data_IF_855413724897
#
_entry.id   IF_855413724897
#
_cell.length_a   1.000
_cell.length_b   1.000
_cell.length_c   1.000
_cell.angle_alpha   90.00
_cell.angle_beta   90.00
_cell.angle_gamma   90.00
#
_symmetry.space_group_name_H-M   'P 1'
#
loop_
_entity.id
_entity.type
_entity.pdbx_description
1 polymer ?
#
# COMPACT_ATOMS: atom_id res chain seq x y z
N UNK A 1 1.31 -6.87 35.25
CA UNK A 1 1.06 -6.29 33.79
C UNK A 1 0.31 -6.81 33.18
N UNK A 2 -0.90 -6.23 32.56
CA UNK A 2 -2.21 -6.78 32.37
C UNK A 2 -1.92 -6.71 30.53
N UNK A 3 -2.11 -7.85 29.67
CA UNK A 3 -2.12 -8.07 28.35
C UNK A 3 -3.40 -7.22 27.88
N UNK A 4 -2.67 -6.06 27.66
CA UNK A 4 -4.57 -4.91 26.78
C UNK A 4 -5.09 -5.63 25.93
N UNK A 5 -6.12 -5.18 25.93
CA UNK A 5 -7.30 -6.24 24.59
C UNK A 5 -6.59 -5.61 22.77
N UNK A 6 -7.05 -6.91 21.99
CA UNK A 6 -7.29 -6.23 20.81
C UNK A 6 -5.87 -6.09 20.09
N UNK A 7 -5.25 -7.29 19.40
CA UNK A 7 -4.40 -6.72 17.99
C UNK A 7 -5.27 -7.92 17.06
N UNK A 8 -6.40 -7.39 17.03
CA UNK A 8 -7.30 -8.36 16.15
C UNK A 8 -7.15 -7.77 14.66
N UNK A 9 -6.64 -7.94 13.77
CA UNK A 9 -5.98 -7.68 12.67
C UNK A 9 -6.66 -6.14 11.69
N UNK A 10 -7.99 -6.48 12.27
CA UNK A 10 -8.80 -4.89 12.06
C UNK A 10 -8.09 -3.52 12.36
N UNK A 11 -7.50 -3.79 13.50
CA UNK A 11 -7.25 -2.28 14.55
C UNK A 11 -6.00 -1.94 13.79
N UNK A 12 -5.49 -2.97 13.51
CA UNK A 12 -4.07 -2.79 12.58
C UNK A 12 -3.89 -1.87 11.51
N UNK A 13 -4.95 -2.20 10.82
CA UNK A 13 -4.96 -1.38 9.51
C UNK A 13 -4.41 -2.27 8.65
N UNK A 14 -3.65 -3.87 8.30
CA UNK A 14 -3.21 -4.95 8.36
C UNK A 14 -3.99 -5.51 7.03
N UNK A 15 -4.46 -4.82 6.39
CA UNK A 15 -5.34 -4.94 4.69
C UNK A 15 -3.94 -5.63 3.87
N UNK A 16 -4.43 -6.91 3.41
CA UNK A 16 -2.89 -7.75 2.66
C UNK A 16 -2.78 -6.94 1.32
N UNK A 17 -2.45 -5.86 0.88
CA UNK A 17 -2.35 -4.82 -0.39
C UNK A 17 -2.60 -6.00 -1.34
N UNK A 18 -1.52 -6.73 -1.06
CA UNK A 18 -1.30 -7.80 -2.55
C UNK A 18 -3.11 -8.60 -2.55
N UNK A 19 -3.39 -9.00 -1.64
CA UNK A 19 -4.67 -9.77 -1.83
C UNK A 19 -5.71 -8.91 -2.71
N UNK A 20 -6.18 -7.63 -2.42
CA UNK A 20 -7.13 -6.54 -2.42
C UNK A 20 -6.60 -6.25 -3.84
N UNK A 21 -5.62 -5.96 -4.25
CA UNK A 21 -4.93 -5.59 -5.43
C UNK A 21 -5.22 -6.55 -6.28
N UNK A 22 -5.19 -7.69 -6.19
CA UNK A 22 -5.33 -9.43 -6.94
C UNK A 22 -6.86 -9.19 -7.33
N UNK A 23 -7.71 -8.77 -6.29
CA UNK A 23 -9.13 -8.93 -6.45
C UNK A 23 -9.63 -7.47 -7.49
N UNK A 24 -9.36 -6.96 -7.27
CA UNK A 24 -9.61 -5.55 -8.02
C UNK A 24 -9.17 -5.79 -9.54
N UNK A 25 -8.25 -6.38 -10.20
CA UNK A 25 -7.71 -6.57 -11.09
C UNK A 25 -8.19 -7.27 -11.88
N UNK A 26 -8.75 -8.25 -10.90
CA UNK A 26 -9.74 -9.32 -11.34
C UNK A 26 -11.04 -9.29 -11.97
N UNK A 27 -11.24 -8.21 -11.06
CA UNK A 27 -12.70 -7.64 -11.31
C UNK A 27 -12.32 -6.10 -12.73
N UNK A 28 -11.23 -6.00 -13.15
CA UNK A 28 -11.16 -4.95 -14.66
C UNK A 28 -10.54 -3.76 -14.02
N UNK A 29 -10.34 -3.69 -12.76
CA UNK A 29 -9.72 -2.37 -12.23
C UNK A 29 -8.37 -2.16 -12.76
N UNK A 30 -8.41 -1.07 -13.07
CA UNK A 30 -6.80 -0.49 -14.15
C UNK A 30 -6.15 0.15 -13.01
N UNK A 31 -4.90 -1.30 -12.39
CA UNK A 31 -4.04 -0.83 -11.33
C UNK A 31 -2.38 -0.72 -11.35
N UNK A 32 -1.98 0.37 -11.81
CA UNK A 32 -0.57 0.11 -11.88
C UNK A 32 -0.02 0.34 -10.70
N UNK A 33 1.51 -0.42 -10.74
CA UNK A 33 2.43 -0.95 -9.64
C UNK A 33 3.51 0.01 -10.03
N UNK A 34 4.05 0.69 -9.23
CA UNK A 34 5.51 1.17 -8.89
C UNK A 34 6.41 1.18 -7.92
N UNK A 35 7.68 0.68 -8.64
CA UNK A 35 8.75 0.52 -7.28
C UNK A 35 9.07 1.09 -6.31
N UNK A 36 9.19 1.30 -5.25
CA UNK A 36 10.27 2.78 -4.89
C UNK A 36 10.88 2.47 -3.73
N UNK A 37 12.13 3.39 -3.56
CA UNK A 37 13.11 3.16 -2.28
C UNK A 37 12.36 4.33 -1.35
N UNK A 38 12.69 4.63 -0.20
CA UNK A 38 11.99 5.82 0.66
C UNK A 38 12.36 5.07 1.71
N UNK A 39 13.29 6.54 2.22
CA UNK A 39 13.77 6.57 3.40
C UNK A 39 12.74 7.21 4.39
N UNK A 40 12.14 6.29 5.62
CA UNK A 40 11.29 7.02 6.39
C UNK A 40 11.94 8.06 7.48
N UNK A 41 10.91 8.77 8.25
CA UNK A 41 10.94 9.43 9.13
C UNK A 41 11.77 8.80 10.72
N UNK A 42 12.45 7.98 10.26
CA UNK A 42 13.32 7.49 11.36
C UNK A 42 14.54 6.98 10.67
N UNK A 43 14.91 7.54 9.07
CA UNK A 43 16.36 7.31 8.47
C UNK A 43 16.03 5.84 8.03
N UNK A 44 15.28 5.01 7.83
CA UNK A 44 15.16 3.49 7.82
C UNK A 44 15.17 3.74 6.16
N UNK A 45 16.15 3.09 5.37
CA UNK A 45 15.90 3.11 3.50
C UNK A 45 15.10 1.59 2.95
N UNK A 46 14.04 1.93 3.05
CA UNK A 46 12.58 0.65 2.30
C UNK A 46 13.13 0.60 0.91
N UNK A 47 13.52 -0.27 0.40
CA UNK A 47 13.93 -0.74 -0.66
C UNK A 47 13.20 -1.26 -1.57
N UNK A 48 12.38 -1.40 -2.80
CA UNK A 48 11.33 -2.20 -2.82
C UNK A 48 9.79 -1.98 -2.71
N UNK A 49 9.34 -0.86 -2.11
CA UNK A 49 8.35 -0.82 -1.37
C UNK A 49 7.28 -0.52 -2.75
N UNK A 50 6.46 -1.39 -2.86
CA UNK A 50 4.99 -1.28 -3.57
C UNK A 50 4.37 -0.35 -3.77
N UNK A 51 4.07 0.94 -4.43
CA UNK A 51 2.95 1.71 -4.49
C UNK A 51 2.25 1.70 -5.81
N UNK A 52 0.52 1.38 -5.70
CA UNK A 52 -0.35 1.06 -6.65
C UNK A 52 -1.14 2.45 -6.71
N UNK A 53 -1.16 2.83 -8.18
CA UNK A 53 -1.89 3.92 -8.53
C UNK A 53 -3.63 3.12 -9.53
N UNK A 54 -4.72 3.96 -9.41
CA UNK A 54 -5.60 3.42 -9.51
C UNK A 54 -5.98 4.52 -10.73
N UNK A 55 -5.74 3.69 -12.05
CA UNK A 55 -6.13 4.42 -13.21
C UNK A 55 -7.39 4.43 -13.39
N UNK A 56 -8.09 5.83 -12.84
CA UNK A 56 -9.02 6.04 -13.34
C UNK A 56 -9.20 7.25 -14.73
N UNK A 57 -7.94 7.76 -14.81
CA UNK A 57 -7.58 9.20 -16.15
C UNK A 57 -6.08 9.00 -16.30
N UNK A 58 -5.58 9.25 -17.32
CA UNK A 58 -4.21 9.72 -17.31
C UNK A 58 -3.64 10.77 -16.33
N UNK A 59 -1.97 9.79 -15.46
CA UNK A 59 -1.70 10.95 -14.44
C UNK A 59 -1.50 12.46 -14.95
N UNK A 60 -2.11 13.31 -14.17
CA UNK A 60 -1.58 14.72 -14.04
C UNK A 60 -0.42 14.59 -13.23
N UNK A 61 0.52 15.18 -13.76
CA UNK A 61 2.02 15.07 -13.66
C UNK A 61 2.18 15.27 -11.44
N UNK A 62 2.85 14.26 -11.16
CA UNK A 62 2.75 14.17 -9.47
C UNK A 62 4.26 15.11 -9.30
N UNK A 63 4.44 16.66 -9.38
CA UNK A 63 5.94 17.24 -8.89
C UNK A 63 6.27 16.49 -7.70
N UNK A 64 7.89 16.12 -7.72
CA UNK A 64 8.47 15.97 -7.08
C UNK A 64 8.53 16.92 -5.71
#
# INVERSE_FOLDING_TARGET
MTRGPGSDIRELNIVRPGARINELRSLGHKILTHRLTLTDDQGRTHQGMALYYLSTNPPAQVTA
#
